data_IF_888923689856
#
_entry.id   IF_888923689856
#
_cell.length_a   1.000
_cell.length_b   1.000
_cell.length_c   1.000
_cell.angle_alpha   90.00
_cell.angle_beta   90.00
_cell.angle_gamma   90.00
#
_symmetry.space_group_name_H-M   'P 1'
#
loop_
_entity.id
_entity.type
_entity.pdbx_description
1 polymer ?
#
# COMPACT_ATOMS: atom_id res chain seq x y z
N UNK A 1 -5.97 10.39 -2.74
CA UNK A 1 -6.40 9.56 -2.34
C UNK A 1 -5.96 7.65 -3.26
N UNK A 2 -5.77 6.77 -2.27
CA UNK A 2 -5.48 5.70 -3.02
C UNK A 2 -6.20 4.57 -2.00
N UNK A 3 -7.43 3.38 -2.51
CA UNK A 3 -7.40 2.30 -2.10
C UNK A 3 -7.10 0.39 -1.65
N UNK A 4 -5.62 1.13 -2.33
CA UNK A 4 -4.87 0.25 -2.37
C UNK A 4 -3.42 0.54 -3.00
N UNK A 5 -2.40 -0.50 -2.35
CA UNK A 5 -1.26 -0.30 -1.93
C UNK A 5 -0.55 -1.65 -3.12
N UNK A 6 0.23 -1.75 -3.93
CA UNK A 6 1.31 -3.03 -4.10
C UNK A 6 2.72 -2.08 -4.06
N UNK A 7 3.62 -3.29 -3.55
CA UNK A 7 5.01 -2.97 -3.19
C UNK A 7 5.89 -4.12 -3.82
N UNK A 8 6.97 -3.59 -5.12
CA UNK A 8 7.92 -3.82 -5.23
C UNK A 8 9.26 -3.82 -5.19
N UNK A 9 9.62 -4.43 -5.22
CA UNK A 9 11.52 -4.06 -5.27
C UNK A 9 12.41 -5.00 -6.25
N UNK A 10 13.71 -4.29 -6.28
CA UNK A 10 14.95 -5.19 -6.11
C UNK A 10 16.09 -4.96 -5.39
N UNK A 11 17.09 -4.62 -5.85
CA UNK A 11 18.19 -4.42 -4.54
C UNK A 11 18.60 -2.89 -4.53
N UNK A 12 17.87 -2.32 -5.76
CA UNK A 12 18.52 -1.12 -6.00
C UNK A 12 17.38 -0.45 -5.49
N UNK A 13 16.17 -1.03 -5.27
CA UNK A 13 14.73 0.07 -5.15
C UNK A 13 13.97 -0.51 -4.72
N UNK A 14 12.79 -0.26 -4.21
CA UNK A 14 11.38 -0.12 -3.92
C UNK A 14 10.41 0.60 -4.61
N UNK A 15 9.15 0.61 -5.27
CA UNK A 15 8.44 0.79 -6.00
C UNK A 15 7.25 0.45 -5.18
N UNK A 16 6.48 1.67 -4.83
CA UNK A 16 5.27 1.54 -3.94
C UNK A 16 4.20 2.38 -5.30
N UNK A 17 2.99 1.54 -5.60
CA UNK A 17 2.01 1.84 -6.50
C UNK A 17 0.98 1.95 -5.89
N UNK A 18 0.29 3.03 -5.45
CA UNK A 18 -1.11 3.78 -5.05
C UNK A 18 -2.00 3.49 -5.76
N UNK A 19 -3.10 2.47 -5.93
CA UNK A 19 -3.79 2.49 -6.87
C UNK A 19 -5.39 2.52 -6.49
N UNK A 20 -6.56 3.28 -6.78
CA UNK A 20 -7.71 2.93 -6.72
C UNK A 20 -8.07 2.14 -8.09
N UNK A 21 -8.87 0.74 -7.15
CA UNK A 21 -8.97 0.20 -7.93
C UNK A 21 -10.87 -0.07 -7.63
N UNK A 22 -11.25 -0.49 -8.91
CA UNK A 22 -12.82 0.18 -8.93
C UNK A 22 -13.53 -1.12 -9.23
N UNK A 23 -14.41 -2.51 -8.21
CA UNK A 23 -13.89 -3.44 -8.32
C UNK A 23 -15.61 -3.98 -9.85
N UNK A 24 -16.85 -3.20 -9.96
CA UNK A 24 -17.42 -3.35 -10.88
C UNK A 24 -16.87 -2.98 -12.15
N UNK A 25 -15.72 -2.33 -11.95
CA UNK A 25 -15.54 -1.55 -13.95
C UNK A 25 -14.09 -2.50 -14.36
N UNK A 26 -13.33 -3.51 -13.29
CA UNK A 26 -12.18 -4.44 -13.78
C UNK A 26 -11.05 -3.44 -14.41
N UNK A 27 -11.12 -2.13 -13.96
CA UNK A 27 -9.76 -0.92 -14.40
C UNK A 27 -9.74 -0.34 -12.58
N UNK A 28 -8.37 -0.71 -12.73
CA UNK A 28 -7.25 0.07 -11.45
C UNK A 28 -6.74 1.12 -12.38
N UNK A 29 -6.82 2.12 -11.34
CA UNK A 29 -6.33 3.41 -11.81
C UNK A 29 -4.60 4.20 -10.61
N UNK A 30 -3.39 3.89 -11.89
CA UNK A 30 -2.78 4.23 -10.31
C UNK A 30 -2.73 6.13 -10.33
N UNK A 31 -2.90 6.01 -8.94
CA UNK A 31 -2.88 7.28 -8.35
C UNK A 31 -1.42 7.89 -8.40
N UNK A 32 -0.79 7.21 -8.35
CA UNK A 32 0.91 7.85 -7.69
C UNK A 32 1.53 6.22 -7.88
N UNK A 33 2.86 6.67 -8.43
CA UNK A 33 4.43 5.68 -8.30
C UNK A 33 5.13 6.41 -7.43
N UNK A 34 6.07 5.78 -6.01
CA UNK A 34 6.87 6.33 -5.42
C UNK A 34 8.10 5.04 -5.56
N UNK A 35 9.02 6.00 -5.64
CA UNK A 35 10.12 5.07 -6.22
C UNK A 35 11.62 5.28 -4.97
N UNK A 36 12.14 4.36 -4.44
CA UNK A 36 12.90 4.90 -3.30
C UNK A 36 13.89 4.14 -3.02
N UNK A 37 15.11 4.14 -2.44
CA UNK A 37 15.94 3.55 -2.25
C UNK A 37 16.09 2.53 -0.92
N UNK A 38 16.14 1.20 -0.73
CA UNK A 38 16.39 0.29 0.48
C UNK A 38 16.23 0.86 1.59
N UNK A 39 17.42 1.90 1.86
CA UNK A 39 17.76 2.79 2.98
C UNK A 39 17.19 3.91 3.58
N UNK A 40 16.37 4.65 2.60
CA UNK A 40 15.29 5.01 2.74
C UNK A 40 14.10 4.37 2.98
N UNK A 41 13.58 3.10 2.53
CA UNK A 41 12.67 2.38 3.01
C UNK A 41 12.43 2.03 4.44
N UNK A 42 14.04 1.49 5.27
CA UNK A 42 13.80 1.68 5.79
C UNK A 42 13.59 2.53 7.07
N UNK A 43 14.19 4.11 7.03
CA UNK A 43 13.78 4.97 7.48
C UNK A 43 12.48 5.32 7.35
N UNK A 44 11.55 5.15 6.34
CA UNK A 44 10.05 5.30 6.28
C UNK A 44 9.09 3.99 7.08
N UNK A 45 10.01 2.90 6.97
CA UNK A 45 8.64 2.05 7.83
C UNK A 45 9.12 1.77 9.20
N UNK A 46 10.44 2.64 9.96
CA UNK A 46 10.25 3.32 11.74
C UNK A 46 9.57 4.60 11.20
N UNK A 47 9.50 5.40 10.91
CA UNK A 47 8.78 6.80 11.09
C UNK A 47 7.34 6.53 10.88
N UNK A 48 7.05 5.74 10.32
CA UNK A 48 5.43 5.20 10.09
C UNK A 48 4.71 4.06 11.51
N UNK A 49 5.86 3.10 11.83
CA UNK A 49 5.26 2.61 13.03
C UNK A 49 5.50 3.79 14.50
N UNK A 50 6.42 4.68 14.50
CA UNK A 50 6.08 5.38 15.33
C UNK A 50 5.17 6.05 15.15
N UNK A 51 4.70 6.82 14.16
CA UNK A 51 3.77 7.71 14.34
C UNK A 51 2.49 6.62 13.93
N UNK A 52 2.43 5.39 13.48
CA UNK A 52 0.90 4.61 14.24
C UNK A 52 0.92 4.26 15.90
N UNK A 53 2.09 4.34 16.69
CA UNK A 53 1.96 4.39 17.53
C UNK A 53 1.73 5.48 18.56
N UNK A 54 1.80 6.41 18.28
CA UNK A 54 1.32 7.36 18.36
C UNK A 54 -0.38 8.32 17.87
N UNK A 55 -0.91 8.13 17.06
CA UNK A 55 -1.96 8.28 16.24
C UNK A 55 -2.45 7.41 17.45
N UNK A 56 -2.80 5.93 17.88
CA UNK A 56 -2.89 5.45 18.37
C UNK A 56 -3.11 5.20 19.95
N UNK A 57 -2.21 6.08 21.00
CA UNK A 57 -2.24 6.92 21.70
C UNK A 57 -3.05 7.84 22.29
N UNK A 58 -3.35 8.47 20.54
CA UNK A 58 -3.75 9.65 21.12
C UNK A 58 -5.49 9.33 20.62
N UNK A 59 -6.23 8.45 19.96
CA UNK A 59 -7.18 8.45 18.88
C UNK A 59 -7.97 7.07 19.45
N UNK A 60 -6.86 6.22 20.26
CA UNK A 60 -7.41 4.64 20.72
C UNK A 60 -6.53 3.71 19.10
N UNK A 61 -6.82 2.26 19.49
CA UNK A 61 -6.41 1.26 18.87
C UNK A 61 -6.80 1.30 17.33
N UNK A 62 -6.19 0.85 16.24
CA UNK A 62 -6.58 1.06 14.84
C UNK A 62 -7.24 -0.81 14.80
N UNK A 63 -8.39 -0.57 14.15
CA UNK A 63 -8.82 -2.04 14.10
C UNK A 63 -8.64 -2.34 12.45
N UNK A 64 -7.88 -3.60 12.93
CA UNK A 64 -7.13 -4.01 11.58
C UNK A 64 -8.26 -4.77 10.61
N UNK A 65 -8.71 -4.16 9.57
CA UNK A 65 -9.44 -4.07 8.41
C UNK A 65 -9.08 -5.63 7.96
N UNK A 66 -10.50 -6.55 7.86
CA UNK A 66 -9.99 -7.62 7.15
C UNK A 66 -9.47 -7.58 5.59
N UNK A 67 -8.91 -8.06 5.49
CA UNK A 67 -8.60 -8.11 3.64
C UNK A 67 -9.76 -8.30 2.86
N UNK A 68 -10.12 -7.67 1.96
CA UNK A 68 -11.13 -8.49 1.12
C UNK A 68 -10.84 -9.59 1.01
N UNK A 69 -11.56 -10.86 1.46
CA UNK A 69 -11.90 -12.13 0.96
C UNK A 69 -11.80 -12.57 -0.05
N UNK A 70 -12.30 -11.79 -1.73
CA UNK A 70 -12.04 -12.22 -2.86
C UNK A 70 -10.76 -11.53 -3.17
N UNK A 71 -10.08 -11.91 -3.32
CA UNK A 71 -8.53 -11.62 -3.46
C UNK A 71 -8.18 -12.75 -4.64
N UNK A 72 -9.15 -13.00 -5.20
CA UNK A 72 -9.15 -14.64 -6.44
C UNK A 72 -9.90 -13.38 -7.63
N UNK A 73 -9.22 -13.00 -8.17
CA UNK A 73 -8.97 -12.38 -10.01
C UNK A 73 -10.13 -11.04 -10.05
N UNK A 74 -8.90 -9.71 -9.04
CA UNK A 74 -9.05 -8.14 -9.39
C UNK A 74 -7.50 -8.54 -10.58
N UNK A 75 -8.20 -8.14 -11.69
CA UNK A 75 -7.85 -7.61 -12.81
C UNK A 75 -6.66 -7.18 -13.65
N UNK A 76 -6.05 -8.41 -13.39
CA UNK A 76 -4.81 -8.70 -14.36
C UNK A 76 -4.95 -9.90 -15.12
N UNK A 77 -5.38 -10.21 -15.58
CA UNK A 77 -5.42 -11.23 -16.29
C UNK A 77 -4.02 -10.95 -17.26
N UNK A 78 -3.00 -11.53 -17.20
CA UNK A 78 -2.01 -11.68 -17.96
C UNK A 78 -1.85 -12.28 -19.28
N UNK A 79 -2.01 -11.31 -20.25
CA UNK A 79 -1.83 -11.93 -21.63
C UNK A 79 -0.26 -12.06 -21.94
#
# INVERSE_FOLDING_TARGET
>A
YANAMQVAHTREEFLMDFMNLYAHQGVGVVSARVIISPGHMKRIVAALADNVKKYETQFGKIEVAQAPADANEIGFAAR
#
